data_IF_133784910584
#
_entry.id   IF_133784910584
#
_cell.length_a   1.000
_cell.length_b   1.000
_cell.length_c   1.000
_cell.angle_alpha   90.00
_cell.angle_beta   90.00
_cell.angle_gamma   90.00
#
_symmetry.space_group_name_H-M   'P 1'
#
loop_
_entity.id
_entity.type
_entity.pdbx_description
1 polymer ?
#
# COMPACT_ATOMS: atom_id res chain seq x y z
N UNK A 1 -6.48 -9.62 12.65
CA UNK A 1 -5.96 -8.68 11.94
C UNK A 1 -6.40 -9.02 10.37
N UNK A 2 -7.26 -8.26 10.55
CA UNK A 2 -7.93 -8.38 8.91
C UNK A 2 -7.40 -7.44 7.67
N UNK A 3 -6.64 -7.82 7.08
CA UNK A 3 -6.06 -7.41 5.95
C UNK A 3 -7.49 -7.81 4.37
N UNK A 4 -7.66 -6.28 3.92
CA UNK A 4 -8.78 -6.87 2.56
C UNK A 4 -8.18 -6.62 1.34
N UNK A 5 -8.54 -7.72 0.26
CA UNK A 5 -7.42 -7.77 -1.31
C UNK A 5 -9.10 -7.86 -1.94
N UNK A 6 -8.99 -6.49 -2.91
CA UNK A 6 -9.81 -6.15 -3.37
C UNK A 6 -9.42 -6.41 -4.78
N UNK A 7 -9.80 -6.99 -5.87
CA UNK A 7 -9.75 -7.17 -7.47
C UNK A 7 -10.33 -6.48 -8.30
N UNK A 8 -9.99 -5.36 -9.33
CA UNK A 8 -10.45 -4.46 -10.03
C UNK A 8 -9.55 -5.30 -11.39
N UNK A 9 -10.74 -4.77 -12.28
CA UNK A 9 -10.63 -5.24 -13.91
C UNK A 9 -11.40 -3.97 -14.76
N UNK A 10 -10.44 -3.81 -15.75
CA UNK A 10 -10.94 -2.58 -16.97
C UNK A 10 -11.62 -3.18 -17.95
N UNK A 11 -13.03 -2.88 -18.16
CA UNK A 11 -13.56 -3.53 -19.24
C UNK A 11 -13.52 -3.74 -20.70
N UNK A 12 -12.42 -1.92 -20.53
CA UNK A 12 -11.89 -2.09 -22.19
C UNK A 12 -10.69 -3.10 -22.35
N UNK A 13 -9.83 -3.26 -21.82
CA UNK A 13 -8.61 -3.68 -22.07
C UNK A 13 -8.53 -4.96 -21.37
N UNK A 14 -9.36 -5.36 -20.53
CA UNK A 14 -9.34 -6.72 -19.57
C UNK A 14 -7.92 -6.94 -18.48
N UNK A 15 -7.40 -5.34 -18.64
CA UNK A 15 -6.17 -5.00 -17.46
C UNK A 15 -6.57 -5.50 -15.91
N UNK A 16 -6.06 -6.75 -15.36
CA UNK A 16 -6.51 -6.45 -13.61
C UNK A 16 -5.50 -6.45 -12.88
N UNK A 17 -6.11 -6.10 -11.71
CA UNK A 17 -4.46 -5.83 -10.39
C UNK A 17 -5.53 -5.78 -9.35
N UNK A 18 -4.55 -6.34 -8.34
CA UNK A 18 -5.04 -6.63 -6.76
C UNK A 18 -4.29 -5.97 -6.28
N UNK A 19 -5.66 -5.31 -5.16
CA UNK A 19 -4.92 -4.54 -4.05
C UNK A 19 -5.25 -5.11 -3.07
N UNK A 20 -4.34 -4.62 -1.68
CA UNK A 20 -4.19 -4.95 -0.62
C UNK A 20 -4.64 -3.80 0.69
N UNK A 21 -4.92 -3.66 1.73
CA UNK A 21 -5.42 -2.43 2.42
C UNK A 21 -5.63 -3.55 3.88
N UNK A 22 -4.47 -2.94 4.53
CA UNK A 22 -4.06 -3.49 5.96
C UNK A 22 -2.94 -3.69 6.39
N UNK A 23 -3.41 -4.51 8.24
CA UNK A 23 -1.77 -4.83 8.08
C UNK A 23 -0.84 -6.46 7.94
N UNK A 24 -1.86 -6.84 7.36
CA UNK A 24 -1.30 -8.25 6.93
C UNK A 24 -0.71 -7.75 5.85
N UNK A 25 0.99 -8.50 6.22
CA UNK A 25 2.27 -9.42 5.10
C UNK A 25 3.03 -7.96 5.62
N UNK A 26 3.46 -6.85 6.02
CA UNK A 26 4.69 -6.14 5.91
C UNK A 26 5.41 -6.35 7.57
N UNK A 27 4.97 -5.78 8.38
CA UNK A 27 6.00 -5.42 9.76
C UNK A 27 4.93 -4.95 10.80
N UNK A 28 4.83 -6.09 11.63
CA UNK A 28 4.22 -5.60 13.04
C UNK A 28 4.87 -4.65 13.58
N UNK A 29 4.20 -3.66 14.34
CA UNK A 29 5.52 -2.81 15.50
C UNK A 29 6.09 -3.34 16.16
N UNK A 30 7.27 -3.35 15.57
CA UNK A 30 8.94 -3.90 16.02
C UNK A 30 9.59 -2.58 16.46
N UNK A 31 10.28 -2.96 17.73
CA UNK A 31 11.62 -2.33 17.75
C UNK A 31 12.62 -2.14 16.99
N UNK A 32 13.73 -0.93 16.66
CA UNK A 32 15.40 -0.84 15.93
C UNK A 32 15.85 -2.35 15.55
N UNK A 33 16.14 -2.81 16.96
CA UNK A 33 16.95 -4.27 17.02
C UNK A 33 16.27 -5.64 16.32
N UNK A 34 15.06 -5.40 16.27
CA UNK A 34 14.55 -6.46 15.99
C UNK A 34 14.25 -6.61 14.64
N UNK A 35 14.62 -5.29 13.83
CA UNK A 35 14.03 -4.91 12.94
C UNK A 35 15.34 -5.19 11.50
N UNK A 36 16.44 -4.83 12.42
CA UNK A 36 18.16 -5.38 11.72
C UNK A 36 18.27 -6.93 12.36
N UNK A 37 17.75 -7.44 12.92
CA UNK A 37 18.04 -8.65 13.44
C UNK A 37 17.41 -9.78 12.23
N UNK A 38 15.98 -9.02 11.69
CA UNK A 38 15.51 -9.47 10.25
C UNK A 38 16.27 -9.32 8.87
N UNK A 39 14.72 -9.56 8.03
CA UNK A 39 15.41 -9.11 6.79
C UNK A 39 14.70 -7.99 6.58
N UNK A 40 16.06 -7.36 6.48
CA UNK A 40 16.03 -5.56 6.57
C UNK A 40 15.57 -5.06 4.64
N UNK A 41 15.43 -6.12 3.87
CA UNK A 41 15.18 -5.80 2.26
C UNK A 41 14.02 -5.71 1.65
N UNK A 42 13.42 -5.44 3.08
CA UNK A 42 11.14 -5.45 3.09
C UNK A 42 11.05 -3.91 2.53
N UNK A 43 12.23 -2.95 2.81
CA UNK A 43 11.87 -1.46 1.99
C UNK A 43 12.93 -1.28 1.25
N UNK A 44 12.58 -0.04 0.22
CA UNK A 44 13.38 0.68 -0.48
C UNK A 44 14.37 1.01 0.74
N UNK A 45 15.60 1.33 -0.18
CA UNK A 45 16.92 1.82 0.91
C UNK A 45 17.07 2.97 1.39
N UNK A 46 16.43 3.99 1.23
CA UNK A 46 15.71 5.22 1.47
C UNK A 46 15.65 5.32 3.20
N UNK A 47 14.37 4.18 2.88
CA UNK A 47 13.63 4.28 4.32
C UNK A 47 14.50 3.61 5.45
N UNK A 48 15.14 2.63 5.08
CA UNK A 48 15.83 1.99 5.75
C UNK A 48 17.05 2.75 6.10
N UNK A 49 17.87 3.38 5.41
CA UNK A 49 18.96 4.83 5.87
C UNK A 49 18.55 5.71 7.23
N UNK A 50 16.60 6.03 6.27
CA UNK A 50 15.88 6.82 7.44
C UNK A 50 15.57 6.37 9.02
N UNK A 51 15.51 4.63 8.68
CA UNK A 51 14.87 4.08 10.15
C UNK A 51 16.27 4.14 10.95
N UNK A 52 17.52 3.53 10.54
CA UNK A 52 18.86 4.02 10.94
C UNK A 52 19.00 5.19 11.48
N UNK A 53 19.36 6.58 11.25
CA UNK A 53 19.26 7.63 11.49
C UNK A 53 18.53 8.09 12.45
N UNK A 54 17.38 7.44 12.18
CA UNK A 54 16.00 8.34 13.90
C UNK A 54 16.69 6.80 14.86
N UNK A 55 16.88 6.11 14.88
CA UNK A 55 17.35 5.00 15.51
C UNK A 55 18.54 5.59 16.49
N UNK A 56 19.74 5.95 15.38
CA UNK A 56 20.27 6.66 16.24
C UNK A 56 20.28 8.32 17.39
N UNK A 57 18.69 8.26 16.94
CA UNK A 57 18.54 9.51 18.29
C UNK A 57 17.39 9.50 19.18
N UNK A 58 16.62 8.20 18.47
CA UNK A 58 15.13 7.42 19.62
C UNK A 58 15.37 6.29 19.96
N UNK A 59 15.76 5.94 21.05
CA UNK A 59 15.98 4.80 22.01
C UNK A 59 14.86 4.11 21.70
N UNK A 60 13.71 3.96 22.14
CA UNK A 60 12.41 3.84 21.70
C UNK A 60 11.98 3.58 20.70
N UNK A 61 12.71 3.82 19.39
CA UNK A 61 11.99 3.74 18.08
C UNK A 61 11.38 2.33 17.88
N UNK A 62 9.92 2.51 17.73
CA UNK A 62 8.97 1.37 16.75
C UNK A 62 8.78 1.93 15.26
N UNK A 63 9.06 0.49 14.61
CA UNK A 63 8.47 0.98 13.33
C UNK A 63 7.45 -0.17 12.65
N UNK A 64 6.87 0.37 11.90
CA UNK A 64 5.25 -0.36 11.10
C UNK A 64 5.12 0.06 10.39
N UNK A 65 4.69 -1.20 9.46
CA UNK A 65 3.96 -0.91 8.16
C UNK A 65 2.98 -1.85 7.87
N UNK A 66 2.07 -1.58 6.29
CA UNK A 66 1.21 -1.29 6.33
C UNK A 66 0.60 -1.28 5.22
N UNK A 67 -0.20 -2.58 4.19
CA UNK A 67 -0.20 -2.11 2.73
C UNK A 67 -1.77 -0.67 3.11
N UNK A 68 -1.63 0.05 2.02
CA UNK A 68 -2.31 1.23 2.13
C UNK A 68 -2.45 1.50 0.25
N UNK A 69 -3.76 1.48 -0.06
CA UNK A 69 -4.08 1.99 -1.38
C UNK A 69 -4.17 3.21 -1.10
N UNK A 70 -3.73 3.98 -2.70
CA UNK A 70 -3.58 5.58 -2.52
C UNK A 70 -4.76 5.49 -3.93
N UNK A 71 -5.20 7.01 -4.13
CA UNK A 71 -5.92 7.03 -5.32
C UNK A 71 -5.38 8.56 -5.55
N UNK A 72 -4.79 8.28 -7.01
CA UNK A 72 -4.36 9.94 -7.58
C UNK A 72 -5.47 11.01 -7.54
N UNK A 73 -5.40 12.00 -7.01
CA UNK A 73 -6.73 12.94 -7.09
C UNK A 73 -6.79 13.50 -8.34
N UNK A 74 -6.08 13.34 -9.30
CA UNK A 74 -5.99 13.94 -10.73
C UNK A 74 -6.10 12.98 -11.59
N UNK A 75 -5.40 11.85 -11.47
CA UNK A 75 -5.69 10.50 -12.78
C UNK A 75 -6.85 9.83 -12.45
N UNK A 76 -6.75 10.09 -10.82
CA UNK A 76 -7.93 8.91 -10.72
C UNK A 76 -7.86 7.17 -10.67
N UNK A 77 -6.36 7.20 -10.65
CA UNK A 77 -5.38 5.74 -10.83
C UNK A 77 -5.07 5.29 -9.43
N UNK A 78 -5.61 4.00 -8.88
CA UNK A 78 -5.16 3.77 -7.85
C UNK A 78 -3.10 2.98 -7.93
N UNK A 79 -3.55 2.82 -6.49
CA UNK A 79 -1.80 2.39 -6.55
C UNK A 79 -1.56 1.55 -4.89
N UNK A 80 -0.85 0.19 -4.95
CA UNK A 80 -0.79 -0.40 -3.82
C UNK A 80 0.43 0.24 -3.20
N UNK A 81 0.79 0.78 -2.16
CA UNK A 81 2.12 0.92 -1.31
C UNK A 81 1.85 0.69 0.42
N UNK A 82 3.64 0.26 0.46
CA UNK A 82 3.74 0.21 1.91
C UNK A 82 3.93 1.25 2.35
N UNK A 83 2.78 2.02 3.25
CA UNK A 83 3.06 3.16 4.48
C UNK A 83 4.23 2.51 5.97
N UNK A 84 4.52 3.34 5.66
CA UNK A 84 6.14 2.86 6.51
C UNK A 84 5.55 3.93 7.81
N UNK A 85 5.23 4.03 9.00
CA UNK A 85 5.07 4.38 10.45
C UNK A 85 6.34 4.32 11.09
N UNK A 86 7.18 5.41 11.62
CA UNK A 86 8.07 5.63 12.52
C UNK A 86 8.02 6.50 13.99
N UNK A 87 7.69 5.80 15.42
CA UNK A 87 7.40 6.31 16.56
C UNK A 87 8.20 6.18 17.58
N UNK A 88 7.98 6.92 18.34
CA UNK A 88 9.28 7.30 19.43
C UNK A 88 7.95 7.77 20.66
N UNK A 89 7.84 7.35 22.31
CA UNK A 89 6.89 7.63 22.82
C UNK A 89 6.15 8.51 22.18
N UNK A 90 4.73 7.83 21.81
CA UNK A 90 3.76 7.69 20.67
C UNK A 90 3.75 8.70 19.94
N UNK A 91 4.88 9.84 19.45
CA UNK A 91 5.26 10.58 18.79
C UNK A 91 5.28 10.21 17.34
N UNK A 92 4.74 10.83 16.04
CA UNK A 92 4.88 10.12 15.14
C UNK A 92 5.74 11.28 14.46
N UNK A 93 7.37 10.34 14.40
CA UNK A 93 8.65 10.66 13.53
C UNK A 93 8.45 10.80 12.07
N UNK A 94 8.29 9.55 11.86
CA UNK A 94 7.96 9.87 10.18
C UNK A 94 7.08 9.14 9.59
N UNK A 95 6.39 9.18 8.55
CA UNK A 95 5.40 9.09 7.96
C UNK A 95 5.84 8.79 6.33
N UNK A 96 5.94 7.72 5.56
CA UNK A 96 6.73 7.87 4.22
C UNK A 96 5.11 8.30 3.15
N UNK A 97 5.96 9.15 1.84
CA UNK A 97 4.40 10.06 1.33
C UNK A 97 5.14 9.62 -0.36
N UNK A 98 4.02 9.11 -0.97
CA UNK A 98 3.44 9.11 -2.03
C UNK A 98 3.61 9.96 -3.38
N UNK A 99 4.10 9.81 -4.50
CA UNK A 99 3.84 11.06 -5.40
C UNK A 99 3.57 10.02 -6.67
N UNK A 100 2.23 10.41 -7.76
CA UNK A 100 1.86 9.71 -8.84
C UNK A 100 2.76 9.42 -9.83
N UNK A 101 3.26 8.64 -10.53
CA UNK A 101 4.12 8.07 -11.22
C UNK A 101 4.03 9.13 -12.98
N UNK A 102 2.82 9.33 -12.78
CA UNK A 102 2.16 10.47 -14.02
C UNK A 102 1.94 11.64 -14.01
N UNK A 103 1.17 11.88 -12.73
CA UNK A 103 1.17 13.57 -13.19
C UNK A 103 2.13 14.27 -11.80
N UNK A 104 2.93 13.22 -10.86
CA UNK A 104 3.73 13.67 -9.91
C UNK A 104 3.07 14.27 -8.99
N UNK A 105 1.58 14.45 -8.48
CA UNK A 105 0.88 14.78 -7.61
C UNK A 105 1.15 13.94 -6.30
N UNK A 106 0.84 14.20 -5.13
CA UNK A 106 0.76 13.61 -3.81
C UNK A 106 -0.26 12.96 -4.14
N UNK A 107 -0.23 11.34 -3.65
CA UNK A 107 -1.09 10.62 -3.66
C UNK A 107 -2.07 10.93 -2.34
N UNK A 108 -3.10 10.01 -2.43
CA UNK A 108 -3.86 10.55 -1.35
C UNK A 108 -4.26 8.87 -0.53
N UNK A 109 -4.43 8.54 0.65
CA UNK A 109 -4.80 7.26 0.59
C UNK A 109 -6.17 7.37 0.62
N UNK A 110 -6.67 5.74 0.35
CA UNK A 110 -8.53 6.04 -0.21
C UNK A 110 -8.74 4.20 0.55
N UNK A 111 -10.64 4.46 0.79
CA UNK A 111 -10.92 3.20 1.49
C UNK A 111 -11.42 2.43 0.13
N UNK A 112 -10.61 1.23 -0.41
CA UNK A 112 -10.86 0.50 -1.37
C UNK A 112 -12.31 -0.09 -1.16
N UNK A 113 -13.01 -0.43 0.10
CA UNK A 113 -14.07 -1.14 0.30
C UNK A 113 -15.48 -0.34 -0.05
N UNK A 114 -15.08 1.40 -0.52
CA UNK A 114 -15.93 1.71 -1.02
C UNK A 114 -15.84 2.03 -2.23
N UNK A 115 -14.60 2.39 -2.80
CA UNK A 115 -14.63 2.17 -4.02
C UNK A 115 -14.60 1.21 -4.83
N UNK A 116 -16.26 1.91 -5.86
CA UNK A 116 -16.22 0.64 -7.11
C UNK A 116 -15.30 1.12 -8.67
N UNK A 117 -15.14 1.59 -8.70
CA UNK A 117 -14.76 2.57 -10.43
C UNK A 117 -13.24 3.24 -9.85
N UNK A 118 -12.23 3.17 -10.81
CA UNK A 118 -11.23 4.05 -10.72
C UNK A 118 -10.78 4.64 -12.26
N UNK A 119 -10.11 4.84 -12.60
CA UNK A 119 -8.85 4.83 -13.84
C UNK A 119 -7.74 3.62 -14.34
N UNK A 120 -8.22 3.20 -14.92
CA UNK A 120 -7.02 2.14 -15.52
C UNK A 120 -5.70 2.74 -15.65
N UNK A 121 -4.82 2.04 -15.00
CA UNK A 121 -3.56 2.42 -15.61
C UNK A 121 -3.18 2.28 -17.02
N UNK A 122 -3.76 1.46 -17.46
CA UNK A 122 -3.24 1.13 -19.30
C UNK A 122 -3.77 1.94 -20.02
N UNK A 123 -4.97 1.73 -20.20
CA UNK A 123 -5.80 2.81 -21.06
C UNK A 123 -6.29 3.81 -20.94
N UNK A 124 -6.64 4.41 -19.62
CA UNK A 124 -6.75 5.87 -18.89
C UNK A 124 -8.03 5.69 -19.34
N UNK A 125 -8.99 5.10 -18.98
CA UNK A 125 -10.08 5.06 -19.88
C UNK A 125 -11.12 5.09 -18.00
N UNK A 126 -12.17 5.86 -17.74
CA UNK A 126 -12.90 4.99 -16.14
C UNK A 126 -13.55 3.86 -16.45
N UNK A 127 -12.89 3.01 -16.66
CA UNK A 127 -13.36 1.59 -17.01
C UNK A 127 -12.88 0.53 -15.93
N UNK A 128 -12.22 0.78 -15.24
CA UNK A 128 -11.03 0.19 -14.01
C UNK A 128 -12.64 -0.42 -12.61
N UNK A 129 -13.03 -1.45 -12.78
CA UNK A 129 -13.98 -2.03 -11.57
C UNK A 129 -13.66 -2.70 -10.78
N UNK A 130 -14.27 -2.83 -9.47
CA UNK A 130 -14.39 -3.65 -8.64
C UNK A 130 -15.08 -4.78 -8.63
N UNK A 131 -14.50 -6.24 -8.63
CA UNK A 131 -15.00 -7.31 -8.99
C UNK A 131 -15.38 -8.12 -7.48
N UNK A 132 -16.41 -8.98 -7.70
CA UNK A 132 -17.25 -9.02 -6.29
C UNK A 132 -16.03 -10.27 -6.33
N UNK A 133 -16.16 -10.42 -4.58
CA UNK A 133 -15.20 -11.82 -4.21
C UNK A 133 -16.07 -12.96 -4.52
N UNK A 134 -17.26 -13.22 -4.45
CA UNK A 134 -18.00 -14.31 -5.14
C UNK A 134 -17.35 -14.74 -6.73
N UNK A 135 -17.18 -13.56 -7.34
CA UNK A 135 -16.54 -13.87 -8.90
C UNK A 135 -15.29 -14.38 -8.75
N UNK A 136 -14.38 -14.49 -8.19
CA UNK A 136 -13.25 -14.78 -7.94
C UNK A 136 -12.63 -15.97 -7.44
N UNK A 137 -13.62 -16.76 -6.44
CA UNK A 137 -13.57 -17.77 -6.21
C UNK A 137 -14.16 -18.83 -7.20
N UNK A 138 -15.01 -18.48 -8.11
CA UNK A 138 -16.06 -19.38 -9.00
C UNK A 138 -14.92 -19.42 -10.39
N UNK A 139 -14.13 -18.93 -10.18
CA UNK A 139 -13.39 -18.58 -12.13
C UNK A 139 -11.95 -19.76 -12.11
N UNK A 140 -12.02 -20.55 -11.00
CA UNK A 140 -11.20 -21.74 -11.05
C UNK A 140 -11.52 -22.91 -11.52
N UNK A 141 -13.15 -23.20 -11.72
CA UNK A 141 -13.83 -23.90 -11.87
C UNK A 141 -13.96 -23.89 -13.29
N UNK A 142 -13.50 -23.97 -14.57
CA UNK A 142 -13.97 -24.54 -15.97
C UNK A 142 -12.82 -25.35 -16.21
N UNK A 143 -13.32 -26.71 -16.25
CA UNK A 143 -12.91 -27.80 -16.24
C UNK A 143 -12.48 -27.84 -17.82
#
# INVERSE_FOLDING_TARGET
MTGYVKYYECSSCHYGEQFVQGPGFLVRPQSFPEYISGNHRLFHYKIHEKIINLANRYQSLLISATYQVYKCPSCGILFNKSKVNMVSDDKILHVNEFKCSRCRRRLKPTNINRLRRAVCPVCLKPSFLRQKESDLLWSSVKA
#
